data_IF_468270879471
#
_entry.id   IF_468270879471
#
_cell.length_a   1.000
_cell.length_b   1.000
_cell.length_c   1.000
_cell.angle_alpha   90.00
_cell.angle_beta   90.00
_cell.angle_gamma   90.00
#
_symmetry.space_group_name_H-M   'P 1'
#
loop_
_entity.id
_entity.type
_entity.pdbx_description
1 polymer ?
#
# COMPACT_ATOMS: atom_id res chain seq x y z
N UNK A 1 9.09 22.40 -27.00
CA UNK A 1 7.59 21.63 -26.73
C UNK A 1 7.71 20.44 -26.35
N UNK A 2 8.87 19.69 -25.96
CA UNK A 2 9.50 18.08 -26.06
C UNK A 2 10.01 17.89 -24.65
N UNK A 3 10.74 18.95 -23.79
CA UNK A 3 10.48 18.70 -22.35
C UNK A 3 9.21 18.08 -21.93
N UNK A 4 8.45 17.93 -21.91
CA UNK A 4 7.44 18.03 -20.99
C UNK A 4 6.30 16.99 -21.35
N UNK A 5 6.53 16.14 -22.16
CA UNK A 5 5.88 14.58 -22.81
C UNK A 5 6.91 13.56 -22.16
N UNK A 6 8.28 13.91 -21.86
CA UNK A 6 9.78 13.44 -21.53
C UNK A 6 8.67 13.44 -19.61
N UNK A 7 8.99 14.26 -19.11
CA UNK A 7 8.45 14.29 -17.66
C UNK A 7 7.14 13.62 -17.19
N UNK A 8 6.15 12.91 -18.17
CA UNK A 8 5.02 12.24 -17.92
C UNK A 8 5.34 10.69 -17.98
N UNK A 9 6.33 10.40 -18.86
CA UNK A 9 6.19 9.32 -19.47
C UNK A 9 7.09 8.52 -18.48
N UNK A 10 8.21 10.00 -17.84
CA UNK A 10 8.94 9.12 -16.45
C UNK A 10 8.62 8.97 -15.37
N UNK A 11 7.29 9.38 -15.08
CA UNK A 11 6.25 9.53 -13.46
C UNK A 11 5.93 8.33 -13.49
N UNK A 12 5.50 7.70 -14.34
CA UNK A 12 4.67 6.43 -13.79
C UNK A 12 5.74 5.15 -13.47
N UNK A 13 6.70 4.92 -13.71
CA UNK A 13 7.69 3.95 -13.46
C UNK A 13 7.98 4.55 -11.89
N UNK A 14 7.84 5.44 -11.43
CA UNK A 14 8.49 6.16 -9.99
C UNK A 14 6.94 6.16 -9.30
N UNK A 15 5.95 5.75 -9.67
CA UNK A 15 4.33 5.71 -9.37
C UNK A 15 4.25 4.36 -9.06
N UNK A 16 4.90 3.86 -10.13
CA UNK A 16 4.85 2.17 -10.04
C UNK A 16 5.71 1.49 -8.74
N UNK A 17 7.35 2.22 -8.66
CA UNK A 17 8.00 1.86 -8.06
C UNK A 17 7.21 2.31 -6.32
N UNK A 18 7.31 3.22 -6.04
CA UNK A 18 6.84 3.97 -5.04
C UNK A 18 5.05 2.86 -4.34
N UNK A 19 4.34 2.89 -5.39
CA UNK A 19 3.27 1.35 -4.74
C UNK A 19 3.99 -0.03 -4.48
N UNK A 20 4.69 -0.05 -5.44
CA UNK A 20 5.60 -1.95 -5.13
C UNK A 20 6.15 -2.10 -3.75
N UNK A 21 6.78 -0.79 -3.32
CA UNK A 21 8.04 -0.98 -1.92
C UNK A 21 7.53 0.57 -1.06
N UNK A 22 6.33 0.17 -0.22
CA UNK A 22 5.94 1.47 0.89
C UNK A 22 7.14 2.51 1.06
N UNK A 23 7.44 3.97 0.56
CA UNK A 23 8.40 4.31 0.88
C UNK A 23 9.27 4.81 0.16
N UNK A 24 9.56 3.87 -1.25
CA UNK A 24 10.85 3.71 -2.05
C UNK A 24 10.90 4.91 -3.02
N UNK A 25 9.64 4.81 -3.86
CA UNK A 25 9.43 6.23 -4.71
C UNK A 25 9.72 7.30 -4.36
N UNK A 26 9.79 7.93 -3.34
CA UNK A 26 10.20 9.16 -2.90
C UNK A 26 11.59 9.28 -2.27
N UNK A 27 12.35 8.02 -1.69
CA UNK A 27 13.87 7.88 -1.92
C UNK A 27 14.51 8.27 -3.00
N UNK A 28 14.00 7.66 -4.08
CA UNK A 28 14.08 7.80 -5.18
C UNK A 28 13.79 9.23 -6.19
N UNK A 29 13.35 9.96 -5.68
CA UNK A 29 13.16 11.37 -5.87
C UNK A 29 13.92 12.22 -5.15
N UNK A 30 14.91 11.71 -4.46
CA UNK A 30 15.62 12.52 -3.78
C UNK A 30 15.01 12.80 -2.06
N UNK A 31 13.32 12.37 -2.13
CA UNK A 31 13.00 13.17 -0.26
C UNK A 31 12.90 11.96 0.34
N UNK A 32 14.27 11.86 0.81
CA UNK A 32 14.33 10.49 1.46
C UNK A 32 13.61 11.17 2.61
N UNK A 33 13.54 11.64 3.68
CA UNK A 33 12.66 12.25 4.83
C UNK A 33 11.72 11.82 4.51
N UNK A 34 10.83 12.22 3.53
CA UNK A 34 8.99 11.97 3.81
C UNK A 34 9.16 10.32 3.21
N UNK A 35 9.83 10.07 2.14
CA UNK A 35 9.68 8.15 1.75
C UNK A 35 9.99 7.62 3.26
N UNK A 36 10.96 7.65 4.34
CA UNK A 36 11.40 7.07 5.44
C UNK A 36 10.24 7.10 6.07
N UNK A 37 9.89 8.34 6.27
CA UNK A 37 8.63 8.42 7.89
C UNK A 37 7.08 7.88 7.09
N UNK A 38 6.71 7.88 6.11
CA UNK A 38 5.51 7.04 5.03
C UNK A 38 5.86 5.53 5.18
N UNK A 39 7.26 5.34 4.71
CA UNK A 39 7.12 3.97 4.63
C UNK A 39 7.29 3.64 5.99
N UNK A 40 7.83 4.29 7.15
CA UNK A 40 7.84 3.45 8.25
C UNK A 40 6.56 3.67 8.98
N UNK A 41 5.68 4.26 8.96
CA UNK A 41 4.24 4.47 9.16
C UNK A 41 3.14 3.50 8.34
N UNK A 42 3.26 2.90 7.26
CA UNK A 42 2.90 2.06 6.21
C UNK A 42 3.30 0.55 6.80
N UNK A 43 4.75 0.05 6.99
CA UNK A 43 4.95 -1.30 7.83
C UNK A 43 4.93 -0.99 9.35
N UNK A 44 4.61 -0.16 9.64
CA UNK A 44 4.36 -0.36 11.36
C UNK A 44 3.05 -0.27 11.25
N UNK A 45 2.01 0.03 10.78
CA UNK A 45 0.47 -0.09 10.86
C UNK A 45 0.13 -1.54 9.89
N UNK A 46 1.04 -1.98 9.07
CA UNK A 46 0.69 -3.35 8.21
C UNK A 46 1.08 -4.63 9.29
N UNK A 47 2.14 -4.65 9.98
CA UNK A 47 2.98 -5.38 11.01
C UNK A 47 2.03 -5.54 12.04
N UNK A 48 1.68 -4.19 12.38
CA UNK A 48 0.78 -4.15 13.87
C UNK A 48 -0.52 -4.90 13.33
N UNK A 49 -1.23 -4.51 12.26
CA UNK A 49 -2.14 -4.89 11.67
C UNK A 49 -2.78 -6.67 11.53
N UNK A 50 -1.36 -7.14 11.30
CA UNK A 50 -0.89 -8.43 10.94
C UNK A 50 -1.29 -9.14 12.41
N UNK A 51 -0.38 -8.40 13.43
CA UNK A 51 -0.19 -8.93 14.75
C UNK A 51 -1.51 -8.86 15.93
N UNK A 52 -2.04 -8.17 15.12
CA UNK A 52 -3.55 -7.93 16.03
C UNK A 52 -4.99 -9.11 15.19
N UNK A 53 -4.67 -9.56 14.45
CA UNK A 53 -4.74 -10.68 13.90
C UNK A 53 -5.66 -10.26 12.68
N UNK A 54 -5.56 -9.31 12.43
CA UNK A 54 -6.03 -8.81 11.01
C UNK A 54 -5.71 -9.52 9.71
N UNK A 55 -7.00 -9.96 8.85
CA UNK A 55 -7.09 -10.81 7.96
C UNK A 55 -6.85 -9.81 6.13
N UNK A 56 -5.88 -10.39 5.66
CA UNK A 56 -5.67 -10.51 4.45
C UNK A 56 -6.62 -10.91 3.00
N UNK A 57 -7.91 -10.36 2.92
CA UNK A 57 -8.81 -10.44 1.97
C UNK A 57 -8.25 -10.46 0.77
N UNK A 58 -8.77 -11.68 -0.49
CA UNK A 58 -8.36 -11.41 -1.65
C UNK A 58 -9.28 -11.25 -2.50
N UNK A 59 -8.82 -10.93 -3.72
CA UNK A 59 -9.69 -10.30 -4.98
C UNK A 59 -10.71 -11.45 -5.79
N UNK A 60 -10.11 -12.94 -5.68
CA UNK A 60 -10.29 -14.05 -6.05
C UNK A 60 -10.73 -15.09 -5.47
N UNK A 61 -11.03 -14.69 -4.20
CA UNK A 61 -11.33 -15.65 -2.58
C UNK A 61 -12.97 -16.10 -3.46
N UNK A 62 -12.87 -17.33 -3.56
CA UNK A 62 -14.50 -17.40 -4.12
C UNK A 62 -15.42 -17.64 -3.40
N UNK A 63 -16.87 -17.13 -2.94
CA UNK A 63 -17.31 -17.44 -1.94
C UNK A 63 -17.87 -16.10 -1.15
N UNK A 64 -17.20 -14.57 -1.44
CA UNK A 64 -17.51 -13.66 -0.50
C UNK A 64 -18.16 -12.43 -1.19
N UNK A 65 -18.66 -11.61 -0.16
CA UNK A 65 -19.64 -10.48 -0.69
C UNK A 65 -18.87 -9.15 -1.16
N UNK A 66 -19.40 -8.27 -1.37
CA UNK A 66 -19.07 -7.07 -2.28
C UNK A 66 -18.09 -6.62 -1.12
N UNK A 67 -18.47 -6.35 0.48
CA UNK A 67 -17.67 -5.76 0.79
C UNK A 67 -16.12 -6.39 1.71
N UNK A 68 -16.15 -7.59 1.01
CA UNK A 68 -14.80 -8.87 1.34
C UNK A 68 -13.74 -7.70 -0.24
N UNK A 69 -14.72 -7.59 -0.94
CA UNK A 69 -13.95 -7.02 -2.44
C UNK A 69 -13.35 -5.87 -2.08
N UNK A 70 -14.17 -4.82 -1.97
CA UNK A 70 -13.37 -3.32 -1.15
C UNK A 70 -12.40 -3.73 0.20
N UNK A 71 -12.49 -4.39 0.76
CA UNK A 71 -11.37 -4.76 1.31
C UNK A 71 -10.12 -5.62 1.03
N UNK A 72 -10.06 -6.45 0.22
CA UNK A 72 -9.55 -6.60 -0.82
C UNK A 72 -8.57 -6.03 -1.48
N UNK A 73 -9.43 -4.46 -2.13
CA UNK A 73 -8.80 -3.59 -2.78
C UNK A 73 -8.05 -2.92 -1.93
N UNK A 74 -8.43 -2.34 -0.52
CA UNK A 74 -7.57 -1.51 0.44
C UNK A 74 -6.32 -2.24 0.17
N UNK A 75 -6.18 -3.79 0.51
CA UNK A 75 -5.04 -4.69 1.07
C UNK A 75 -4.05 -4.68 0.30
N UNK A 76 -4.74 -4.36 -1.27
CA UNK A 76 -3.67 -4.41 -2.38
C UNK A 76 -3.32 -3.29 -2.59
N UNK A 77 -3.47 -2.43 -2.18
CA UNK A 77 -2.80 -0.96 -1.86
C UNK A 77 -1.59 -1.45 -1.14
N UNK A 78 -1.43 -2.46 -0.11
CA UNK A 78 0.23 -1.90 0.56
C UNK A 78 0.67 -2.56 -0.62
N UNK A 79 0.51 -3.01 -1.29
CA UNK A 79 1.60 -3.25 -3.12
C UNK A 79 2.45 -5.02 -2.43
N UNK A 80 3.67 -4.90 -2.34
CA UNK A 80 4.42 -5.92 -2.05
C UNK A 80 4.63 -6.78 -0.83
N UNK A 81 3.76 -5.92 0.01
CA UNK A 81 3.78 -6.56 1.27
C UNK A 81 2.72 -7.33 1.51
N UNK A 82 1.57 -7.24 0.95
CA UNK A 82 0.08 -8.23 0.80
C UNK A 82 0.81 -9.21 -0.29
N UNK A 83 1.54 -8.95 -1.08
CA UNK A 83 2.01 -10.06 -2.01
C UNK A 83 2.73 -11.10 -1.42
N UNK A 84 3.54 -10.63 -0.38
CA UNK A 84 4.74 -11.22 0.50
C UNK A 84 4.12 -12.12 1.53
N UNK A 85 3.41 -11.14 2.34
CA UNK A 85 2.48 -11.67 3.34
C UNK A 85 1.28 -12.80 2.39
N UNK A 86 0.16 -13.00 1.76
CA UNK A 86 0.10 -13.77 1.08
C UNK A 86 0.70 -15.01 0.65
N UNK A 87 1.95 -14.83 0.17
CA UNK A 87 2.81 -16.34 -0.72
C UNK A 87 3.17 -16.70 1.05
N UNK A 88 3.51 -15.99 2.28
CA UNK A 88 3.84 -16.38 3.02
C UNK A 88 3.08 -17.03 3.60
N UNK A 89 1.49 -16.88 3.26
CA UNK A 89 0.50 -17.24 4.42
C UNK A 89 0.27 -16.66 5.73
N UNK A 90 0.84 -15.64 5.84
CA UNK A 90 0.52 -14.72 6.97
C UNK A 90 -0.88 -13.81 6.87
N UNK A 91 -1.58 -13.98 7.76
CA UNK A 91 -2.94 -13.20 7.62
C UNK A 91 -3.66 -13.69 6.77
N UNK A 92 -3.09 -14.90 6.12
CA UNK A 92 -4.59 -15.13 5.03
C UNK A 92 -5.78 -16.21 6.00
N UNK A 93 -5.38 -16.43 7.22
CA UNK A 93 -6.76 -16.73 7.83
C UNK A 93 -7.46 -16.22 9.09
N UNK A 94 -8.84 -16.01 8.88
CA UNK A 94 -9.71 -15.00 9.75
C UNK A 94 -9.11 -15.41 11.06
N UNK A 95 -8.90 -14.29 12.03
CA UNK A 95 -9.08 -14.31 13.50
C UNK A 95 -10.26 -14.00 13.68
N UNK A 96 -11.29 -14.38 13.58
CA UNK A 96 -12.07 -13.32 14.26
C UNK A 96 -12.62 -13.65 15.71
N UNK A 97 -11.90 -14.73 16.16
CA UNK A 97 -12.28 -15.26 17.40
C UNK A 97 -11.29 -13.88 18.50
N UNK A 98 -10.40 -13.37 17.92
CA UNK A 98 -9.54 -12.23 18.34
C UNK A 98 -10.22 -11.15 18.21
N UNK A 99 -10.71 -10.38 19.33
CA UNK A 99 -11.19 -9.55 20.16
C UNK A 99 -10.71 -7.64 19.22
N UNK A 100 -8.79 -8.36 18.95
CA UNK A 100 -8.24 -7.36 17.98
C UNK A 100 -8.32 -7.45 16.44
N UNK A 101 -8.82 -8.56 15.84
CA UNK A 101 -8.93 -8.48 14.58
C UNK A 101 -9.49 -7.52 14.08
N UNK A 102 -10.74 -6.81 14.40
CA UNK A 102 -11.34 -5.83 13.58
C UNK A 102 -10.61 -4.35 13.57
N UNK A 103 -9.77 -4.43 14.61
CA UNK A 103 -8.91 -3.14 14.50
C UNK A 103 -7.78 -3.29 13.81
N UNK A 104 -6.74 -4.57 13.26
CA UNK A 104 -6.04 -4.88 12.83
C UNK A 104 -6.33 -5.24 11.27
N UNK A 105 -7.63 -5.22 10.66
CA UNK A 105 -8.30 -5.23 9.72
C UNK A 105 -8.78 -3.50 9.19
N UNK A 106 -8.59 -3.05 9.96
CA UNK A 106 -8.56 -0.99 9.52
C UNK A 106 -7.22 -0.73 9.78
N UNK A 107 -6.14 -1.38 10.70
CA UNK A 107 -4.79 -1.12 9.65
C UNK A 107 -4.33 -1.28 8.68
N UNK A 108 -4.54 -3.06 8.51
CA UNK A 108 -3.80 -3.56 7.37
C UNK A 108 -4.78 -2.45 6.12
N UNK A 109 -5.80 -1.86 6.27
CA UNK A 109 -6.73 -0.95 5.17
C UNK A 109 -6.08 0.19 4.93
N UNK A 110 -5.67 0.93 6.63
CA UNK A 110 -5.35 2.02 5.97
C UNK A 110 -4.04 2.37 5.49
N UNK A 111 -3.08 1.28 5.68
CA UNK A 111 -1.85 1.05 5.05
C UNK A 111 -1.67 1.09 3.79
N UNK A 112 -2.82 0.00 3.03
CA UNK A 112 -2.67 0.10 1.56
C UNK A 112 -3.40 1.07 1.16
N UNK A 113 -4.44 1.84 2.01
CA UNK A 113 -5.15 3.14 1.04
C UNK A 113 -3.61 4.38 1.18
N UNK A 114 -3.03 4.50 2.38
CA UNK A 114 -1.88 5.01 2.63
C UNK A 114 -0.77 5.41 1.46
N UNK A 115 -0.83 3.76 1.06
CA UNK A 115 0.47 3.35 0.05
C UNK A 115 -0.36 3.95 -1.51
N UNK A 116 -1.24 3.92 -1.61
CA UNK A 116 -1.87 4.42 -2.49
C UNK A 116 -1.98 6.00 -2.88
N UNK A 117 -1.89 6.67 -2.17
CA UNK A 117 -2.08 7.96 -1.80
C UNK A 117 -0.25 8.43 -1.95
N UNK A 118 0.45 7.57 -1.43
CA UNK A 118 1.74 8.31 -1.60
C UNK A 118 2.18 7.81 -2.67
N UNK A 119 1.64 6.51 -3.94
CA UNK A 119 2.03 6.26 -5.20
C UNK A 119 1.44 7.55 -6.06
N UNK A 120 0.14 8.06 -5.59
CA UNK A 120 -0.07 9.78 -6.19
C UNK A 120 0.92 10.45 -6.34
N UNK A 121 0.98 10.76 -4.65
CA UNK A 121 1.87 11.62 -4.45
C UNK A 121 3.29 11.88 -5.03
N UNK A 122 3.82 10.70 -5.29
CA UNK A 122 4.98 10.39 -6.04
C UNK A 122 4.89 10.69 -7.89
N UNK A 123 3.96 10.11 -8.28
CA UNK A 123 3.41 10.64 -9.47
C UNK A 123 2.64 12.16 -9.55
N UNK A 124 2.87 13.42 -9.05
CA UNK A 124 2.32 14.43 -8.68
C UNK A 124 3.98 15.53 -8.40
N UNK A 125 4.60 15.23 -7.90
CA UNK A 125 5.93 15.23 -7.78
C UNK A 125 6.87 15.56 -8.53
N UNK A 126 6.55 13.91 -9.71
CA UNK A 126 7.40 14.02 -10.60
C UNK A 126 6.72 14.42 -11.95
N UNK A 127 5.71 14.60 -11.97
CA UNK A 127 4.64 15.27 -12.96
C UNK A 127 5.14 17.28 -12.79
N UNK A 128 6.27 17.65 -12.11
CA UNK A 128 5.86 18.78 -11.54
C UNK A 128 4.11 20.12 -11.29
N UNK A 129 3.58 18.67 -10.57
CA UNK A 129 2.47 19.20 -9.90
C UNK A 129 2.60 20.20 -8.77
N UNK A 130 3.48 19.18 -7.93
CA UNK A 130 3.89 19.44 -6.44
C UNK A 130 5.28 20.04 -6.19
N UNK A 131 6.11 21.08 -5.57
CA UNK A 131 7.18 21.43 -5.60
C UNK A 131 7.69 20.69 -3.92
#
# INVERSE_FOLDING_TARGET
>A
MSKVTDTHFNAWPIAFLAFLVPGFGHIVSGRVARGALSGAAIWGMFLIGILLGGHLYGLFDAGEGFLSKVFAFCNLGSGLLYAASRFAGVGVNEQAHLATSEYGNVFLMVAGLLNYLLALDAFDIRSGRKV
#
